data_IF_021874710857
#
_entry.id   IF_021874710857
#
_cell.length_a   1.000
_cell.length_b   1.000
_cell.length_c   1.000
_cell.angle_alpha   90.00
_cell.angle_beta   90.00
_cell.angle_gamma   90.00
#
_symmetry.space_group_name_H-M   'P 1'
#
loop_
_entity.id
_entity.type
_entity.pdbx_description
1 polymer ?
#
# COMPACT_ATOMS: atom_id res chain seq x y z
N UNK A 1 -6.43 -16.43 -41.14
CA UNK A 1 -5.67 -15.60 -39.83
C UNK A 1 -5.42 -16.20 -38.95
N UNK A 2 -6.35 -16.93 -38.46
CA UNK A 2 -6.56 -17.85 -37.34
C UNK A 2 -5.23 -19.03 -37.10
N UNK A 3 -4.48 -19.54 -37.76
CA UNK A 3 -3.59 -20.24 -37.83
C UNK A 3 -2.16 -19.87 -37.46
N UNK A 4 -1.87 -18.40 -38.12
CA UNK A 4 -0.67 -17.47 -38.07
C UNK A 4 -0.77 -17.58 -36.18
N UNK A 5 -1.53 -16.67 -35.99
CA UNK A 5 -2.13 -16.26 -34.55
C UNK A 5 -1.50 -17.86 -33.40
N UNK A 6 -2.15 -18.57 -33.96
CA UNK A 6 -1.96 -19.79 -33.10
C UNK A 6 -1.04 -20.80 -33.10
N UNK A 7 -0.04 -20.60 -34.31
CA UNK A 7 1.55 -20.62 -34.54
C UNK A 7 2.37 -20.32 -33.29
N UNK A 8 2.11 -18.66 -34.04
CA UNK A 8 3.05 -17.85 -32.24
C UNK A 8 2.79 -17.94 -31.24
N UNK A 9 1.51 -17.95 -31.20
CA UNK A 9 1.25 -17.86 -29.81
C UNK A 9 1.81 -19.49 -28.97
N UNK A 10 1.71 -20.45 -29.81
CA UNK A 10 2.36 -21.86 -29.31
C UNK A 10 4.09 -21.87 -29.40
N UNK A 11 4.49 -21.66 -30.19
CA UNK A 11 5.96 -21.10 -30.25
C UNK A 11 6.04 -20.03 -28.87
N UNK A 12 5.82 -19.14 -28.61
CA UNK A 12 6.01 -18.65 -27.47
C UNK A 12 5.71 -18.93 -26.19
N UNK A 13 4.48 -20.03 -26.50
CA UNK A 13 4.78 -21.26 -25.00
C UNK A 13 6.06 -22.16 -24.72
N UNK A 14 6.47 -22.50 -26.03
CA UNK A 14 7.75 -23.30 -26.09
C UNK A 14 8.85 -22.79 -25.72
N UNK A 15 9.11 -21.42 -26.41
CA UNK A 15 9.69 -20.44 -25.58
C UNK A 15 10.14 -19.85 -24.10
N UNK A 16 8.63 -20.08 -23.74
CA UNK A 16 8.40 -20.10 -22.12
C UNK A 16 9.35 -20.92 -21.47
N UNK A 17 9.31 -21.91 -21.82
CA UNK A 17 9.58 -23.06 -21.12
C UNK A 17 10.78 -23.32 -21.46
N UNK A 18 11.44 -23.16 -22.92
CA UNK A 18 13.22 -23.10 -23.01
C UNK A 18 13.79 -21.67 -22.05
N UNK A 19 13.19 -20.42 -21.84
CA UNK A 19 13.54 -19.69 -21.59
C UNK A 19 13.64 -20.15 -19.78
N UNK A 20 12.78 -20.63 -19.48
CA UNK A 20 12.11 -21.12 -18.02
C UNK A 20 13.75 -21.85 -17.73
N UNK A 21 13.68 -22.62 -18.11
CA UNK A 21 14.83 -24.15 -18.26
C UNK A 21 16.05 -23.61 -18.29
N UNK A 22 16.33 -22.65 -18.90
CA UNK A 22 17.52 -21.99 -19.06
C UNK A 22 18.44 -21.36 -18.07
N UNK A 23 17.12 -20.15 -17.64
CA UNK A 23 17.32 -18.73 -17.01
C UNK A 23 16.17 -19.20 -15.14
N UNK A 24 16.23 -20.12 -14.99
CA UNK A 24 15.44 -20.67 -13.97
C UNK A 24 15.97 -19.47 -12.53
N UNK A 25 17.19 -19.28 -12.50
CA UNK A 25 17.74 -18.02 -11.82
C UNK A 25 16.86 -16.67 -11.82
N UNK A 26 16.70 -16.38 -13.10
CA UNK A 26 16.33 -14.85 -13.42
C UNK A 26 14.56 -15.06 -13.18
N UNK A 27 14.16 -16.71 -13.17
CA UNK A 27 12.52 -16.44 -12.69
C UNK A 27 12.09 -16.30 -11.25
N UNK A 28 13.38 -17.28 -10.47
CA UNK A 28 13.09 -17.36 -9.22
C UNK A 28 13.36 -15.38 -8.47
N UNK A 29 14.39 -14.91 -9.18
CA UNK A 29 14.49 -13.14 -8.96
C UNK A 29 13.64 -12.55 -9.34
N UNK A 30 12.93 -12.55 -10.42
CA UNK A 30 11.94 -11.94 -10.53
C UNK A 30 10.43 -12.38 -9.94
N UNK A 31 10.16 -13.39 -9.77
CA UNK A 31 9.67 -13.97 -8.42
C UNK A 31 9.45 -13.60 -7.09
N UNK A 32 10.64 -13.03 -6.73
CA UNK A 32 11.10 -12.83 -5.46
C UNK A 32 10.89 -11.15 -5.73
N UNK A 33 11.27 -10.24 -6.57
CA UNK A 33 10.96 -9.06 -7.00
C UNK A 33 9.50 -8.70 -6.75
N UNK A 34 8.70 -9.15 -7.20
CA UNK A 34 7.31 -8.98 -7.41
C UNK A 34 6.63 -9.28 -5.80
N UNK A 35 7.16 -10.39 -5.42
CA UNK A 35 6.39 -10.98 -3.67
C UNK A 35 7.21 -9.61 -2.69
N UNK A 36 7.87 -8.93 -3.30
CA UNK A 36 8.69 -7.77 -2.21
C UNK A 36 8.23 -6.91 -2.55
N UNK A 37 7.91 -6.09 -3.97
CA UNK A 37 6.50 -6.03 -3.91
C UNK A 37 5.12 -5.60 -3.45
N UNK A 38 4.38 -6.65 -3.29
CA UNK A 38 3.81 -7.00 -2.50
C UNK A 38 3.62 -6.79 -0.87
N UNK A 39 5.00 -7.33 -0.22
CA UNK A 39 4.99 -7.21 1.01
C UNK A 39 4.83 -5.49 1.22
N UNK A 40 5.63 -4.89 0.66
CA UNK A 40 5.83 -3.13 1.10
C UNK A 40 4.37 -2.81 0.39
N UNK A 41 3.89 -2.92 -0.71
CA UNK A 41 2.52 -2.45 -0.53
C UNK A 41 1.71 -2.65 -0.04
N UNK A 42 1.24 -4.17 0.82
CA UNK A 42 0.49 -4.19 1.96
C UNK A 42 0.80 -3.64 3.23
N UNK A 43 2.13 -3.76 3.71
CA UNK A 43 2.52 -3.17 4.74
C UNK A 43 2.52 -1.35 4.63
N UNK A 44 2.80 -0.85 3.76
CA UNK A 44 2.39 0.44 3.49
C UNK A 44 0.75 0.61 3.21
N UNK A 45 -0.10 0.46 2.81
CA UNK A 45 -1.34 0.13 3.03
C UNK A 45 -1.95 0.03 4.71
N UNK A 46 -1.27 -0.79 5.10
CA UNK A 46 -2.03 -0.96 6.19
C UNK A 46 -1.36 -0.08 7.61
N UNK A 47 -0.25 0.74 7.08
CA UNK A 47 0.06 1.93 8.01
C UNK A 47 -0.81 2.95 7.81
N UNK A 48 -1.12 3.32 6.48
CA UNK A 48 -1.65 4.27 6.08
C UNK A 48 -3.21 3.84 6.47
N UNK A 49 -3.70 2.72 6.68
CA UNK A 49 -4.84 2.48 7.63
C UNK A 49 -5.14 2.36 9.19
N UNK A 50 -4.34 2.20 9.78
CA UNK A 50 -3.77 2.17 11.00
C UNK A 50 -3.86 3.73 11.53
N UNK A 51 -2.99 4.60 10.45
CA UNK A 51 -2.87 6.06 10.72
C UNK A 51 -4.06 6.60 10.87
N UNK A 52 -4.96 6.74 9.69
CA UNK A 52 -6.59 7.53 9.31
C UNK A 52 -6.88 6.96 10.73
N UNK A 53 -7.34 5.40 11.13
CA UNK A 53 -8.34 4.68 12.26
C UNK A 53 -7.63 5.33 13.46
N UNK A 54 -6.51 5.70 14.01
CA UNK A 54 -6.04 6.59 14.62
C UNK A 54 -6.76 8.03 14.57
N UNK A 55 -6.48 8.62 13.80
CA UNK A 55 -7.44 10.07 13.18
C UNK A 55 -8.51 10.53 13.33
N UNK A 56 -9.23 8.91 12.95
CA UNK A 56 -11.25 9.32 13.45
C UNK A 56 -10.98 8.78 14.86
N UNK A 57 -10.23 8.75 15.40
CA UNK A 57 -10.13 8.78 16.75
C UNK A 57 -10.23 9.94 17.51
N UNK A 58 -9.78 11.00 17.03
CA UNK A 58 -9.43 12.37 17.37
C UNK A 58 -10.81 12.72 17.73
N UNK A 59 -11.48 12.95 18.67
CA UNK A 59 -12.51 13.15 19.22
C UNK A 59 -12.09 14.59 19.74
N UNK A 60 -12.75 16.08 19.82
CA UNK A 60 -12.44 17.05 20.61
C UNK A 60 -13.01 17.37 22.02
N UNK A 61 -11.92 17.10 22.62
CA UNK A 61 -12.30 17.26 24.28
C UNK A 61 -12.41 19.09 24.50
N UNK A 62 -13.53 18.91 25.19
CA UNK A 62 -13.82 20.37 25.39
C UNK A 62 -13.60 19.64 27.73
N UNK A 63 -12.57 20.61 28.12
CA UNK A 63 -12.67 20.95 28.78
C UNK A 63 -13.07 21.65 29.82
N UNK A 64 -13.69 21.38 31.45
CA UNK A 64 -14.91 22.44 31.86
C UNK A 64 -14.50 23.48 33.27
N UNK A 65 -14.28 24.70 33.09
CA UNK A 65 -13.24 25.28 34.17
C UNK A 65 -14.28 25.07 35.60
N UNK A 66 -15.36 24.83 35.52
CA UNK A 66 -16.41 24.41 36.66
C UNK A 66 -17.35 23.06 36.28
N UNK A 67 -17.04 21.81 36.85
CA UNK A 67 -17.59 20.65 37.36
C UNK A 67 -19.30 21.16 37.69
N UNK A 68 -20.03 21.87 37.53
CA UNK A 68 -21.39 21.82 37.81
C UNK A 68 -22.07 21.31 36.65
N UNK A 69 -22.58 20.21 36.36
CA UNK A 69 -23.78 19.59 35.92
C UNK A 69 -24.85 20.51 35.34
N UNK A 70 -25.03 21.47 35.75
CA UNK A 70 -26.29 22.58 34.92
C UNK A 70 -25.82 23.15 33.95
N UNK A 71 -24.30 23.88 34.35
CA UNK A 71 -23.59 24.37 33.42
C UNK A 71 -22.71 23.57 32.47
N UNK A 72 -22.31 21.89 32.51
CA UNK A 72 -21.98 21.95 31.47
C UNK A 72 -23.26 21.18 30.52
N UNK A 73 -24.35 21.39 30.86
CA UNK A 73 -25.81 20.89 29.91
C UNK A 73 -25.72 22.09 28.97
N UNK A 74 -25.63 23.37 29.53
CA UNK A 74 -25.80 24.36 28.90
C UNK A 74 -24.78 24.60 27.96
N UNK A 75 -23.56 24.44 28.13
CA UNK A 75 -22.44 24.47 27.28
C UNK A 75 -22.53 23.06 26.12
N UNK A 76 -23.01 21.87 26.49
CA UNK A 76 -23.24 21.18 25.99
C UNK A 76 -24.41 21.31 24.62
N UNK A 77 -25.52 21.76 25.29
CA UNK A 77 -26.66 22.54 23.94
C UNK A 77 -25.58 23.62 22.96
N UNK A 78 -25.08 24.39 23.61
CA UNK A 78 -24.13 25.36 22.64
C UNK A 78 -23.27 24.51 21.65
N UNK A 79 -22.53 23.12 21.85
CA UNK A 79 -21.41 22.87 21.22
C UNK A 79 -22.05 22.13 20.46
N UNK A 80 -23.82 21.47 20.79
CA UNK A 80 -24.24 21.17 19.59
C UNK A 80 -25.38 21.49 18.11
N UNK A 81 -24.96 22.67 18.47
CA UNK A 81 -25.40 23.48 17.42
C UNK A 81 -24.60 23.92 16.76
N UNK A 82 -23.31 23.68 16.98
CA UNK A 82 -21.89 24.65 16.21
C UNK A 82 -21.97 23.73 15.01
N UNK A 83 -21.64 24.20 13.83
CA UNK A 83 -21.49 24.10 12.42
C UNK A 83 -20.52 22.91 12.28
N UNK A 84 -20.79 21.83 11.85
CA UNK A 84 -19.75 20.20 11.97
C UNK A 84 -19.72 19.20 12.72
N UNK A 85 -20.26 19.52 13.90
CA UNK A 85 -20.34 18.55 14.83
C UNK A 85 -22.00 17.56 14.98
N UNK A 86 -21.17 16.45 14.36
CA UNK A 86 -22.43 15.11 14.70
C UNK A 86 -22.72 15.06 15.66
N UNK A 87 -22.31 14.95 16.97
CA UNK A 87 -22.65 14.41 18.21
C UNK A 87 -21.32 15.37 19.48
N UNK A 88 -22.31 15.62 20.61
CA UNK A 88 -21.16 15.65 21.65
C UNK A 88 -21.91 14.98 22.59
N UNK A 89 -20.98 14.78 24.25
CA UNK A 89 -21.19 13.91 24.69
C UNK A 89 -20.42 14.21 26.04
N UNK A 90 -21.06 14.82 27.11
CA UNK A 90 -20.62 14.80 28.47
C UNK A 90 -20.33 13.82 29.29
N UNK A 91 -19.43 14.04 29.94
CA UNK A 91 -18.43 12.82 30.76
C UNK A 91 -18.33 13.86 32.50
N UNK A 92 -18.77 13.39 33.21
CA UNK A 92 -18.57 13.56 34.59
C UNK A 92 -17.28 13.29 35.47
N UNK A 93 -17.28 13.80 36.29
CA UNK A 93 -15.90 13.98 36.94
C UNK A 93 -15.63 12.11 37.29
N UNK A 94 -16.73 11.70 37.65
CA UNK A 94 -16.87 9.95 37.51
C UNK A 94 -16.31 8.96 36.48
N UNK A 95 -17.38 9.69 35.04
CA UNK A 95 -17.48 9.09 34.53
C UNK A 95 -15.88 9.45 33.29
N UNK A 96 -15.30 10.53 33.44
CA UNK A 96 -13.61 10.85 33.08
C UNK A 96 -13.04 10.07 34.19
N UNK A 97 -13.04 9.52 35.09
CA UNK A 97 -12.18 8.80 36.14
C UNK A 97 -11.96 7.35 35.53
N UNK A 98 -13.91 6.36 35.27
CA UNK A 98 -13.74 5.41 34.38
C UNK A 98 -13.11 5.34 33.24
N UNK A 99 -13.60 6.49 32.82
CA UNK A 99 -13.13 6.24 31.00
C UNK A 99 -11.12 6.04 31.18
N UNK A 100 -10.72 7.27 32.56
CA UNK A 100 -9.28 7.16 32.12
C UNK A 100 -8.98 5.60 32.57
N UNK A 101 -9.07 5.22 33.70
CA UNK A 101 -8.88 3.79 34.19
C UNK A 101 -8.65 2.47 32.78
N UNK A 102 -9.77 2.92 31.76
CA UNK A 102 -10.79 1.49 30.90
C UNK A 102 -8.91 2.11 29.75
N UNK A 103 -9.24 3.12 29.51
CA UNK A 103 -8.22 3.18 28.53
C UNK A 103 -6.80 3.72 28.57
N UNK A 104 -6.37 3.39 30.09
CA UNK A 104 -5.08 3.12 30.71
C UNK A 104 -4.68 1.83 31.75
N UNK A 105 -4.62 0.74 31.06
CA UNK A 105 -4.95 -0.33 31.87
C UNK A 105 -3.78 -1.29 32.35
N UNK A 106 -2.10 -0.37 32.42
CA UNK A 106 -1.21 -0.07 32.95
C UNK A 106 -1.18 0.67 33.88
N UNK A 107 -1.61 1.58 34.33
CA UNK A 107 -1.40 2.86 34.96
C UNK A 107 -2.99 2.35 36.11
N UNK A 108 -2.10 0.79 36.92
CA UNK A 108 -2.85 0.75 37.76
C UNK A 108 -2.96 1.27 38.97
N UNK A 109 -2.13 2.36 39.36
CA UNK A 109 -2.42 4.05 40.11
C UNK A 109 -3.43 4.87 39.87
N UNK A 110 -3.88 4.51 38.86
CA UNK A 110 -5.33 6.14 38.48
C UNK A 110 -7.09 5.31 39.03
N UNK A 111 -6.72 4.34 39.43
CA UNK A 111 -7.94 3.88 40.58
C UNK A 111 -7.84 4.64 42.06
N UNK A 112 -6.18 4.90 42.16
CA UNK A 112 -6.22 5.09 43.60
C UNK A 112 -6.37 6.67 43.61
N UNK A 113 -6.30 7.53 42.65
CA UNK A 113 -7.19 8.99 43.05
C UNK A 113 -8.42 9.09 43.23
N UNK A 114 -8.17 10.38 43.53
CA UNK A 114 -9.97 10.93 44.00
C UNK A 114 -10.40 11.11 42.90
N UNK A 115 -12.06 11.49 42.70
CA UNK A 115 -12.63 11.68 41.47
C UNK A 115 -12.24 13.12 40.85
N UNK A 116 -11.72 13.94 42.09
CA UNK A 116 -11.15 15.49 42.20
C UNK A 116 -10.22 15.63 40.99
N UNK A 117 -9.66 14.80 40.73
CA UNK A 117 -8.28 14.68 40.15
C UNK A 117 -8.57 14.89 38.55
N UNK A 118 -9.91 14.31 37.79
CA UNK A 118 -10.31 13.74 36.80
C UNK A 118 -11.60 15.15 36.49
N UNK A 119 -11.10 16.50 35.61
CA UNK A 119 -12.04 17.13 34.86
C UNK A 119 -12.93 16.59 34.20
N UNK A 120 -14.00 17.12 34.43
CA UNK A 120 -14.91 16.91 33.67
C UNK A 120 -15.16 17.31 32.13
N UNK A 121 -15.44 16.63 30.87
CA UNK A 121 -15.00 17.57 29.89
C UNK A 121 -16.09 16.45 28.72
N UNK A 122 -16.67 17.61 27.42
CA UNK A 122 -17.46 17.25 26.77
C UNK A 122 -16.56 16.59 25.43
N UNK A 123 -16.85 15.68 25.13
CA UNK A 123 -16.33 15.20 24.33
C UNK A 123 -17.58 15.32 23.08
N UNK A 124 -16.57 15.90 21.87
CA UNK A 124 -17.19 16.54 20.19
C UNK A 124 -16.71 15.81 19.26
N UNK A 125 -17.83 15.16 18.31
CA UNK A 125 -17.42 14.21 17.27
C UNK A 125 -17.85 15.37 16.33
N UNK A 126 -17.02 15.32 15.61
CA UNK A 126 -17.16 16.16 13.72
C UNK A 126 -17.23 15.60 12.53
N UNK A 127 -17.68 16.04 11.98
CA UNK A 127 -18.18 15.64 10.88
C UNK A 127 -17.49 15.20 9.81
N UNK A 128 -16.24 15.94 9.90
CA UNK A 128 -15.22 15.65 9.26
C UNK A 128 -13.60 16.12 10.21
N UNK A 129 -12.88 14.89 9.95
CA UNK A 129 -11.62 15.39 10.46
C UNK A 129 -10.34 16.05 9.58
N UNK A 130 -10.97 16.82 9.00
CA UNK A 130 -10.34 17.96 7.67
C UNK A 130 -9.87 19.20 8.89
N UNK A 131 -8.44 19.44 8.86
CA UNK A 131 -7.44 20.39 10.09
C UNK A 131 -8.78 21.95 10.26
N UNK A 132 -9.09 22.16 8.90
CA UNK A 132 -9.62 23.27 8.94
C UNK A 132 -11.18 23.67 9.39
N UNK A 133 -11.86 22.31 9.71
CA UNK A 133 -12.94 22.16 10.42
C UNK A 133 -12.86 21.82 11.65
N UNK A 134 -11.69 21.17 12.13
CA UNK A 134 -11.32 20.67 13.79
C UNK A 134 -10.99 22.16 14.01
N UNK A 135 -10.47 22.89 13.67
CA UNK A 135 -9.46 24.63 14.04
C UNK A 135 -10.95 25.52 14.04
N UNK A 136 -11.89 25.23 13.10
CA UNK A 136 -13.14 26.19 13.55
C UNK A 136 -14.18 25.88 14.97
N UNK A 137 -13.69 24.53 14.90
CA UNK A 137 -14.77 23.83 16.36
C UNK A 137 -14.14 23.92 17.10
N UNK A 138 -12.62 24.04 17.15
CA UNK A 138 -12.20 24.45 18.62
C UNK A 138 -11.68 25.76 19.00
N UNK A 139 -11.96 26.96 17.90
CA UNK A 139 -11.95 28.25 17.73
C UNK A 139 -13.55 28.58 18.64
N UNK A 140 -14.33 28.10 17.82
CA UNK A 140 -15.58 28.24 18.62
C UNK A 140 -16.08 27.85 19.67
N UNK A 141 -15.79 26.76 20.16
CA UNK A 141 -15.94 26.13 21.73
C UNK A 141 -15.34 26.68 22.85
N UNK A 142 -13.83 27.10 22.19
CA UNK A 142 -13.18 27.74 23.39
C UNK A 142 -13.42 28.72 23.41
N UNK A 143 -14.50 29.70 22.30
CA UNK A 143 -15.05 31.04 23.14
C UNK A 143 -16.55 30.92 24.07
N UNK A 144 -16.91 29.52 24.30
CA UNK A 144 -18.27 29.70 24.85
C UNK A 144 -17.92 29.97 26.44
N UNK A 145 -18.81 30.74 27.03
CA UNK A 145 -18.26 31.04 28.67
C UNK A 145 -18.30 29.65 29.49
N UNK A 146 -17.25 29.23 30.39
CA UNK A 146 -17.01 28.20 30.54
C UNK A 146 -15.90 26.54 30.35
N UNK A 147 -15.82 27.14 29.32
CA UNK A 147 -14.67 26.26 28.87
C UNK A 147 -13.40 26.62 29.55
N UNK A 148 -12.56 25.81 30.03
CA UNK A 148 -11.31 25.99 30.34
C UNK A 148 -10.11 25.65 29.20
N UNK A 149 -10.26 24.80 28.71
CA UNK A 149 -9.62 24.25 27.69
C UNK A 149 -9.94 23.43 26.55
N UNK A 150 -9.75 23.74 25.00
CA UNK A 150 -10.08 22.51 24.04
C UNK A 150 -8.90 21.93 23.49
N UNK A 151 -8.77 20.24 23.64
CA UNK A 151 -7.62 19.81 23.13
C UNK A 151 -7.89 18.63 22.22
N UNK A 152 -7.88 18.89 21.42
CA UNK A 152 -8.13 17.66 19.91
C UNK A 152 -6.61 16.91 19.72
N UNK A 153 -5.70 16.69 20.35
CA UNK A 153 -4.37 16.18 19.74
C UNK A 153 -3.74 16.50 18.81
N UNK A 154 -3.90 17.58 18.57
CA UNK A 154 -3.22 18.67 17.07
C UNK A 154 -1.68 18.39 16.76
N UNK A 155 -0.97 18.05 18.15
CA UNK A 155 0.23 17.43 17.66
C UNK A 155 0.71 16.56 17.53
N UNK A 156 -0.13 15.37 17.91
CA UNK A 156 -0.01 13.89 17.31
C UNK A 156 -0.31 14.19 15.65
N UNK A 157 -1.77 14.72 15.56
CA UNK A 157 -2.47 14.42 14.84
C UNK A 157 -1.44 14.78 13.28
N UNK A 158 -0.45 16.50 13.11
CA UNK A 158 0.56 16.84 12.50
C UNK A 158 1.61 15.91 12.73
N UNK A 159 2.39 14.65 13.28
CA UNK A 159 3.04 13.91 13.56
C UNK A 159 3.29 12.94 13.02
N UNK A 160 1.97 12.10 13.20
CA UNK A 160 0.47 10.72 12.30
C UNK A 160 0.99 11.31 10.68
N UNK A 161 0.26 12.32 10.26
CA UNK A 161 0.10 12.99 9.34
C UNK A 161 2.11 12.84 8.48
N UNK A 162 2.47 13.82 8.81
CA UNK A 162 3.94 13.83 8.61
C UNK A 162 4.71 12.48 8.75
N UNK A 163 4.39 10.97 9.54
CA UNK A 163 5.08 9.82 9.51
C UNK A 163 4.23 9.20 8.17
N UNK A 164 3.40 9.23 7.87
CA UNK A 164 1.96 8.84 6.70
C UNK A 164 2.48 9.69 5.82
N UNK A 165 2.72 10.75 5.24
CA UNK A 165 3.47 11.27 3.89
C UNK A 165 5.35 10.68 3.66
N UNK A 166 5.89 10.09 5.03
CA UNK A 166 7.26 9.50 4.96
C UNK A 166 6.84 8.03 4.35
N UNK A 167 6.00 8.15 5.06
CA UNK A 167 6.27 6.13 4.38
C UNK A 167 5.56 6.01 3.38
N UNK A 168 4.39 7.01 2.69
CA UNK A 168 3.91 6.79 1.60
C UNK A 168 4.94 7.33 0.33
N UNK A 169 5.67 8.37 0.34
CA UNK A 169 7.04 8.55 -0.28
C UNK A 169 7.46 6.90 -0.22
N UNK A 170 8.09 6.87 1.14
CA UNK A 170 9.28 5.19 0.88
C UNK A 170 8.58 4.35 0.40
N UNK A 171 7.22 3.95 0.32
CA UNK A 171 6.54 3.21 -0.46
C UNK A 171 6.66 3.15 -1.74
N UNK A 172 6.31 4.74 -2.26
CA UNK A 172 6.35 4.72 -4.10
C UNK A 172 7.95 4.65 -4.54
N UNK A 173 9.01 4.84 -4.04
CA UNK A 173 10.18 4.88 -3.99
C UNK A 173 10.63 3.75 -4.38
N UNK A 174 10.39 2.86 -3.58
CA UNK A 174 10.05 1.08 -3.55
C UNK A 174 9.53 0.54 -4.70
N UNK A 175 8.36 0.58 -5.00
CA UNK A 175 7.36 0.50 -5.47
C UNK A 175 8.05 0.76 -7.39
N UNK A 176 8.83 2.00 -7.52
CA UNK A 176 9.27 2.51 -8.81
C UNK A 176 10.74 1.55 -8.50
N UNK A 177 11.30 0.86 -7.47
CA UNK A 177 12.71 0.60 -7.79
C UNK A 177 12.57 -1.02 -7.98
N UNK A 178 11.53 -1.56 -7.30
CA UNK A 178 11.13 -3.04 -7.98
C UNK A 178 10.75 -2.98 -9.43
N UNK A 179 10.15 -1.84 -9.85
CA UNK A 179 9.46 -1.94 -11.48
C UNK A 179 10.65 -2.45 -12.40
N UNK A 180 11.58 -0.97 -12.00
CA UNK A 180 12.82 -1.39 -12.66
C UNK A 180 13.92 -2.45 -12.20
N UNK A 181 13.85 -2.81 -11.58
CA UNK A 181 14.69 -4.02 -11.30
C UNK A 181 14.01 -5.14 -12.06
N UNK A 182 12.64 -5.25 -12.27
CA UNK A 182 11.81 -5.91 -12.77
C UNK A 182 12.21 -6.09 -14.42
N UNK A 183 11.89 -4.49 -14.80
CA UNK A 183 12.38 -4.46 -16.12
C UNK A 183 13.71 -4.98 -16.32
N UNK A 184 14.79 -4.55 -15.23
CA UNK A 184 16.17 -4.98 -15.84
C UNK A 184 16.60 -6.86 -15.50
N UNK A 185 15.48 -7.33 -14.46
CA UNK A 185 15.44 -8.83 -14.86
C UNK A 185 15.25 -9.34 -16.07
N UNK A 186 13.76 -9.29 -16.73
CA UNK A 186 13.39 -9.30 -17.68
C UNK A 186 14.35 -9.13 -18.96
N UNK A 187 15.00 -8.04 -19.04
CA UNK A 187 15.96 -7.55 -20.15
C UNK A 187 16.56 -8.75 -20.46
N UNK A 188 17.60 -8.84 -19.07
CA UNK A 188 19.06 -9.53 -19.46
C UNK A 188 18.16 -11.15 -19.63
N UNK A 189 17.30 -11.33 -18.76
CA UNK A 189 17.18 -12.76 -19.40
C UNK A 189 16.65 -13.11 -20.82
N UNK A 190 16.21 -12.22 -21.32
CA UNK A 190 15.74 -12.46 -22.51
C UNK A 190 17.13 -12.07 -23.55
N UNK A 191 17.50 -11.14 -22.96
CA UNK A 191 18.73 -10.87 -23.78
C UNK A 191 19.54 -12.12 -24.03
N UNK A 192 19.80 -12.67 -22.77
CA UNK A 192 20.55 -14.00 -22.79
C UNK A 192 20.27 -15.27 -23.78
N UNK A 193 18.74 -14.96 -23.66
CA UNK A 193 18.03 -15.77 -24.52
C UNK A 193 18.93 -15.99 -26.02
N UNK A 194 18.70 -15.21 -26.27
CA UNK A 194 18.76 -14.05 -27.76
C UNK A 194 20.20 -14.39 -28.14
N UNK A 195 21.13 -14.76 -27.44
CA UNK A 195 23.01 -14.69 -27.64
C UNK A 195 22.94 -16.02 -27.26
N UNK A 196 21.99 -17.16 -26.80
CA UNK A 196 22.11 -18.72 -26.66
C UNK A 196 21.52 -19.14 -27.88
N UNK A 197 20.87 -18.26 -28.64
CA UNK A 197 20.24 -18.84 -29.98
C UNK A 197 20.89 -17.82 -31.08
N UNK A 198 21.81 -17.30 -31.18
CA UNK A 198 22.11 -16.26 -31.96
C UNK A 198 22.52 -17.48 -33.41
N UNK A 199 23.06 -18.08 -33.41
CA UNK A 199 23.26 -18.41 -34.68
C UNK A 199 21.99 -19.41 -35.58
N UNK A 200 21.14 -19.75 -34.83
CA UNK A 200 19.82 -19.76 -35.02
C UNK A 200 19.19 -19.06 -35.66
N UNK A 201 19.14 -17.87 -35.25
CA UNK A 201 18.49 -16.20 -35.00
C UNK A 201 19.01 -15.59 -36.43
N UNK A 202 20.58 -15.74 -36.56
CA UNK A 202 21.32 -15.99 -38.12
C UNK A 202 20.80 -16.56 -39.47
N UNK A 203 20.64 -17.30 -38.90
CA UNK A 203 20.07 -18.26 -40.19
C UNK A 203 18.76 -17.98 -40.87
N UNK A 204 17.57 -18.02 -39.93
CA UNK A 204 16.50 -17.07 -40.24
C UNK A 204 16.50 -15.66 -40.83
N UNK A 205 17.31 -15.03 -40.78
CA UNK A 205 17.92 -13.69 -41.24
C UNK A 205 18.69 -13.99 -42.42
N UNK A 206 18.92 -14.74 -42.26
CA UNK A 206 19.55 -15.09 -43.86
C UNK A 206 19.03 -15.72 -44.72
N UNK A 207 17.85 -16.25 -44.59
CA UNK A 207 17.10 -17.55 -45.28
C UNK A 207 15.15 -15.84 -45.02
N UNK A 208 15.89 -14.60 -44.85
CA UNK A 208 14.55 -13.94 -45.68
C UNK A 208 13.61 -13.51 -44.51
N UNK A 209 13.50 -14.15 -43.26
CA UNK A 209 13.00 -14.21 -41.60
C UNK A 209 12.56 -12.35 -41.63
N UNK A 210 11.51 -11.82 -41.28
CA UNK A 210 11.38 -11.06 -40.96
C UNK A 210 11.23 -10.25 -39.68
N UNK A 211 11.71 -9.30 -39.03
CA UNK A 211 11.63 -8.71 -37.65
C UNK A 211 11.08 -9.29 -36.73
N UNK A 212 9.35 -8.73 -37.03
CA UNK A 212 8.37 -9.50 -36.14
C UNK A 212 8.25 -11.09 -36.03
N UNK A 213 9.09 -11.73 -37.08
CA UNK A 213 8.49 -13.31 -37.05
C UNK A 213 9.78 -13.21 -35.80
N UNK A 214 10.73 -12.97 -35.96
CA UNK A 214 12.02 -13.27 -34.57
C UNK A 214 11.47 -12.76 -33.64
N UNK A 215 10.93 -11.46 -33.51
CA UNK A 215 10.50 -11.04 -31.96
C UNK A 215 9.51 -11.48 -31.48
N UNK A 216 8.41 -11.76 -31.91
CA UNK A 216 7.48 -12.02 -31.53
C UNK A 216 7.37 -13.48 -30.62
N UNK A 217 7.94 -14.56 -30.86
CA UNK A 217 8.17 -15.25 -29.57
C UNK A 217 9.10 -15.37 -28.60
N UNK A 218 9.62 -14.00 -28.58
CA UNK A 218 10.49 -13.52 -27.46
C UNK A 218 9.30 -12.54 -26.28
N UNK A 219 8.48 -11.71 -27.46
CA UNK A 219 7.77 -11.28 -26.34
C UNK A 219 6.83 -11.89 -26.06
N UNK A 220 5.80 -13.01 -26.63
CA UNK A 220 4.51 -13.80 -25.89
C UNK A 220 5.48 -14.72 -24.77
N UNK A 221 6.91 -15.02 -25.10
CA UNK A 221 7.69 -16.00 -23.98
C UNK A 221 8.00 -14.82 -22.96
N UNK A 222 8.06 -13.77 -22.77
CA UNK A 222 8.44 -12.99 -21.38
C UNK A 222 6.91 -12.27 -21.00
N UNK A 223 5.72 -12.31 -21.22
CA UNK A 223 4.29 -12.37 -21.23
C UNK A 223 4.26 -13.62 -20.07
N UNK A 224 4.40 -14.35 -21.22
CA UNK A 224 4.56 -15.77 -19.47
C UNK A 224 5.19 -15.57 -18.76
N UNK A 225 6.15 -15.53 -19.18
CA UNK A 225 7.32 -15.29 -17.82
C UNK A 225 6.98 -14.82 -16.86
N UNK A 226 6.58 -13.09 -16.66
CA UNK A 226 6.16 -12.22 -15.88
C UNK A 226 4.75 -13.18 -15.20
N UNK A 227 3.94 -13.38 -16.20
CA UNK A 227 2.45 -13.75 -15.65
C UNK A 227 2.60 -15.02 -14.60
N UNK A 228 3.79 -16.09 -15.24
CA UNK A 228 3.79 -17.22 -14.01
C UNK A 228 4.72 -16.68 -12.67
N UNK A 229 5.74 -15.73 -13.39
CA UNK A 229 6.06 -15.41 -11.62
C UNK A 229 5.35 -14.78 -10.84
N UNK A 230 4.76 -13.75 -11.61
CA UNK A 230 3.35 -13.53 -10.76
C UNK A 230 2.52 -14.35 -9.63
N UNK A 231 2.01 -15.22 -10.40
CA UNK A 231 1.34 -16.28 -9.90
C UNK A 231 1.78 -16.63 -8.84
N UNK A 232 3.10 -17.46 -9.37
CA UNK A 232 4.06 -17.77 -8.09
C UNK A 232 4.12 -16.64 -6.97
N UNK A 233 4.31 -15.85 -7.14
CA UNK A 233 4.65 -14.55 -6.05
C UNK A 233 3.25 -14.54 -5.03
N UNK A 234 1.79 -14.46 -5.72
CA UNK A 234 1.19 -14.67 -5.41
C UNK A 234 0.70 -15.85 -3.96
N UNK A 235 1.02 -16.59 -4.65
CA UNK A 235 0.93 -18.30 -3.91
C UNK A 235 1.84 -17.85 -2.64
N UNK A 236 3.00 -17.43 -2.90
CA UNK A 236 3.84 -17.79 -2.00
C UNK A 236 3.69 -16.67 -0.84
N UNK A 237 3.01 -14.97 -1.43
CA UNK A 237 2.23 -14.27 -0.73
C UNK A 237 1.05 -14.33 0.18
N UNK A 238 0.61 -15.34 -0.42
CA UNK A 238 -0.84 -15.54 0.11
C UNK A 238 -0.24 -16.84 1.61
N UNK A 239 0.71 -17.70 1.01
CA UNK A 239 0.83 -18.88 2.01
C UNK A 239 2.18 -18.14 3.37
N UNK A 240 2.51 -16.89 2.88
CA UNK A 240 3.38 -16.42 4.48
C UNK A 240 1.90 -15.13 4.54
N UNK A 241 1.59 -14.55 3.86
CA UNK A 241 0.65 -13.51 4.50
C UNK A 241 -0.43 -13.57 5.32
N UNK A 242 -1.22 -14.80 4.84
CA UNK A 242 -2.35 -15.72 5.53
C UNK A 242 -2.18 -16.07 7.41
N UNK A 243 -0.94 -16.87 7.58
CA UNK A 243 -0.71 -17.32 8.37
C UNK A 243 0.01 -15.97 9.45
N UNK A 244 0.70 -15.63 9.04
CA UNK A 244 1.21 -14.35 10.07
C UNK A 244 -0.06 -13.35 10.06
N UNK A 245 -1.15 -13.13 9.60
CA UNK A 245 -2.15 -11.97 10.07
C UNK A 245 -2.76 -12.48 10.87
N UNK A 246 -3.27 -14.10 10.80
CA UNK A 246 -4.18 -14.69 11.91
C UNK A 246 -3.71 -15.17 12.78
N UNK A 247 -2.73 -15.52 13.23
CA UNK A 247 -1.61 -16.17 14.50
C UNK A 247 -1.59 -15.23 14.68
N UNK A 248 -0.43 -13.98 14.44
CA UNK A 248 0.28 -12.85 14.98
C UNK A 248 -0.10 -11.26 15.69
N UNK A 249 -0.63 -11.14 14.09
CA UNK A 249 -1.63 -9.48 14.62
C UNK A 249 -2.84 -9.75 15.04
N UNK A 250 -3.78 -10.82 14.51
CA UNK A 250 -5.09 -10.80 15.26
C UNK A 250 -4.93 -11.35 16.73
N UNK A 251 -4.26 -11.83 17.27
CA UNK A 251 -3.94 -12.45 18.32
C UNK A 251 -3.15 -10.80 19.41
N UNK A 252 -2.30 -10.25 18.77
CA UNK A 252 -1.97 -9.18 19.41
C UNK A 252 -2.71 -7.74 19.26
N UNK A 253 -4.26 -8.28 19.14
CA UNK A 253 -4.89 -7.25 18.85
C UNK A 253 -5.07 -5.92 17.61
N UNK A 254 -4.06 -6.21 16.98
CA UNK A 254 -3.67 -4.95 15.70
C UNK A 254 -4.38 -5.44 14.60
N UNK A 255 -5.64 -5.33 14.42
CA UNK A 255 -6.49 -5.10 13.39
C UNK A 255 -5.67 -4.29 11.77
N UNK A 256 -4.70 -4.37 11.66
CA UNK A 256 -4.09 -3.23 11.01
C UNK A 256 -4.67 -3.59 9.45
N UNK A 257 -4.31 -4.94 8.90
CA UNK A 257 -4.47 -5.05 7.52
C UNK A 257 -5.61 -5.87 7.15
N UNK A 258 -6.45 -4.74 6.43
CA UNK A 258 -7.65 -5.01 5.36
C UNK A 258 -6.76 -5.79 3.92
N UNK A 259 -6.80 -7.24 3.70
CA UNK A 259 -6.68 -7.35 2.88
C UNK A 259 -6.83 -6.82 1.34
N UNK A 260 -5.95 -6.48 0.71
CA UNK A 260 -5.95 -5.68 -0.15
C UNK A 260 -7.34 -5.80 -1.26
N UNK A 261 -7.82 -5.30 -2.11
CA UNK A 261 -8.93 -4.96 -2.82
C UNK A 261 -8.21 -6.29 -3.92
N UNK A 262 -9.23 -7.09 -4.48
CA UNK A 262 -9.09 -8.12 -5.70
C UNK A 262 -8.68 -6.64 -7.36
N UNK A 263 -9.05 -6.46 -6.67
CA UNK A 263 -8.81 -5.33 -7.99
C UNK A 263 -7.27 -4.83 -8.00
N UNK A 264 -6.47 -4.62 -6.92
CA UNK A 264 -5.39 -4.38 -6.53
C UNK A 264 -4.29 -5.28 -7.01
N UNK A 265 -4.62 -6.74 -7.08
CA UNK A 265 -3.72 -7.80 -7.44
C UNK A 265 -4.29 -7.80 -9.07
N UNK A 266 -4.93 -7.69 -10.04
CA UNK A 266 -5.56 -7.56 -11.23
C UNK A 266 -5.10 -6.65 -12.10
N UNK A 267 -4.80 -5.32 -11.25
CA UNK A 267 -4.09 -4.53 -11.99
C UNK A 267 -2.41 -4.49 -11.94
N UNK A 268 -2.16 -5.05 -10.68
CA UNK A 268 -0.48 -5.01 -10.60
C UNK A 268 -0.12 -6.43 -11.42
N UNK A 269 -0.84 -7.33 -11.55
CA UNK A 269 -0.66 -8.66 -12.37
C UNK A 269 -0.43 -8.25 -14.03
N UNK A 270 -1.81 -6.71 -14.48
CA UNK A 270 -1.37 -6.40 -15.80
C UNK A 270 -0.28 -5.05 -16.38
N UNK A 271 0.28 -4.76 -14.58
CA UNK A 271 1.05 -3.78 -15.20
C UNK A 271 2.48 -4.38 -15.42
N UNK A 272 2.67 -5.54 -14.50
CA UNK A 272 3.68 -6.59 -14.65
C UNK A 272 4.29 -7.57 -15.92
N UNK A 273 2.92 -7.53 -16.42
CA UNK A 273 2.63 -8.32 -17.47
C UNK A 273 3.36 -7.20 -19.24
N UNK A 274 2.79 -5.57 -18.58
CA UNK A 274 3.47 -4.89 -19.44
C UNK A 274 4.39 -4.43 -19.34
N UNK A 275 5.22 -4.47 -17.93
CA UNK A 275 6.27 -4.39 -17.95
C UNK A 275 7.25 -5.37 -18.76
N UNK A 276 6.97 -6.54 -18.69
CA UNK A 276 7.94 -7.69 -18.90
C UNK A 276 7.69 -7.28 -20.88
N UNK A 277 6.40 -7.39 -21.68
CA UNK A 277 7.06 -7.50 -22.99
C UNK A 277 7.08 -5.94 -23.44
N UNK A 278 7.08 -5.26 -22.45
CA UNK A 278 8.23 -3.51 -22.54
C UNK A 278 9.85 -3.96 -22.78
N UNK A 279 9.96 -4.27 -21.78
CA UNK A 279 11.30 -5.22 -21.31
C UNK A 279 12.04 -5.86 -22.60
N UNK A 280 11.32 -7.03 -23.03
CA UNK A 280 11.63 -8.17 -23.78
C UNK A 280 11.56 -7.39 -25.09
N UNK A 281 10.92 -6.08 -25.73
CA UNK A 281 10.92 -5.69 -26.94
C UNK A 281 11.99 -4.79 -26.91
N UNK A 282 12.38 -3.92 -25.68
CA UNK A 282 14.04 -3.16 -25.66
C UNK A 282 15.09 -3.72 -25.72
N UNK A 283 14.94 -5.16 -25.37
CA UNK A 283 16.30 -6.03 -25.73
C UNK A 283 16.11 -7.20 -26.62
N UNK A 284 15.15 -7.27 -27.81
CA UNK A 284 14.98 -7.65 -28.62
C UNK A 284 15.47 -6.51 -30.04
N UNK A 285 15.22 -5.39 -29.88
CA UNK A 285 15.73 -4.11 -30.49
C UNK A 285 17.05 -4.16 -30.71
N UNK A 286 17.72 -4.17 -29.34
CA UNK A 286 19.28 -4.08 -28.42
C UNK A 286 20.16 -5.39 -29.48
N UNK A 287 19.49 -6.11 -29.21
CA UNK A 287 20.01 -7.15 -29.66
C UNK A 287 20.10 -7.31 -31.67
N UNK A 288 19.00 -6.98 -32.04
CA UNK A 288 19.14 -7.20 -34.00
C UNK A 288 19.59 -5.93 -34.22
N UNK A 289 19.42 -4.68 -33.51
CA UNK A 289 20.91 -3.74 -34.03
C UNK A 289 22.34 -4.05 -34.14
N UNK A 290 23.12 -4.71 -33.10
CA UNK A 290 23.89 -5.54 -32.74
C UNK A 290 24.35 -6.11 -33.77
N UNK A 291 23.23 -7.59 -33.93
CA UNK A 291 23.75 -8.60 -35.00
C UNK A 291 23.98 -8.00 -36.65
N UNK A 292 22.77 -7.09 -37.19
CA UNK A 292 22.72 -5.78 -38.17
C UNK A 292 24.15 -5.53 -38.50
N UNK A 293 25.05 -4.79 -37.33
CA UNK A 293 26.86 -4.22 -37.17
C UNK A 293 27.35 -5.22 -37.62
N UNK A 294 27.38 -6.07 -37.07
CA UNK A 294 28.30 -7.24 -37.76
C UNK A 294 28.36 -7.90 -39.15
N UNK A 295 27.11 -7.66 -39.92
CA UNK A 295 27.17 -8.52 -41.11
C UNK A 295 27.52 -7.50 -42.23
N UNK A 296 27.80 -6.19 -41.89
CA UNK A 296 27.91 -5.41 -42.72
C UNK A 296 29.82 -4.79 -42.56
N UNK A 297 30.68 -5.72 -41.82
CA UNK A 297 31.81 -5.56 -41.45
C UNK A 297 32.35 -7.03 -42.20
#
# INVERSE_FOLDING_TARGET
MSSKLTYLFMRGVIRFFVILRSNFLSFLTLTTVIFMYHVFWVAGSGTAGFLNHLSQANTIRVYLANNNDIIAEQILSSIKVLDNVTSAKYYSQKDAKAFAVANAPKAATLESFAEEFFPSFIEIYPSDTLEETLDKIVTEAGHIKGVDEVSYGKEYMIKFKAIGRGAWLFITAMSVLFALSAVFVVYNTIKLSLYKYKEEIKLYSLVGATRPFISVPYLFGSFFLSLFAYLCSLIIFAAVFIPFNSRILIQAGINIYDVPDIKYFILSCIIVCIIGVISARASVISFLKQVSSISED
#
